data_IF_229848565323
#
_entry.id   IF_229848565323
#
_cell.length_a   1.000
_cell.length_b   1.000
_cell.length_c   1.000
_cell.angle_alpha   90.00
_cell.angle_beta   90.00
_cell.angle_gamma   90.00
#
_symmetry.space_group_name_H-M   'P 1'
#
loop_
_entity.id
_entity.type
_entity.pdbx_description
1 polymer ?
#
# COMPACT_ATOMS: atom_id res chain seq x y z
N UNK A 1 3.11 8.48 11.48
CA UNK A 1 3.21 6.91 11.01
C UNK A 1 1.50 7.15 11.08
N UNK A 2 1.18 6.75 12.63
CA UNK A 2 -0.44 6.49 13.40
C UNK A 2 -1.02 7.62 12.31
N UNK A 3 -1.12 8.88 12.65
CA UNK A 3 -1.85 10.02 12.20
C UNK A 3 -2.07 10.23 10.89
N UNK A 4 -0.75 9.96 9.81
CA UNK A 4 -0.52 9.54 8.36
C UNK A 4 -1.12 8.67 7.95
N UNK A 5 -1.23 7.27 8.08
CA UNK A 5 -1.57 6.36 7.53
C UNK A 5 -2.74 5.96 8.12
N UNK A 6 -3.42 6.61 9.24
CA UNK A 6 -4.98 5.74 10.01
C UNK A 6 -5.52 7.00 10.16
N UNK A 7 -5.09 8.08 10.82
CA UNK A 7 -6.08 8.78 11.48
C UNK A 7 -6.43 9.59 9.71
N UNK A 8 -5.64 10.49 8.96
CA UNK A 8 -5.23 11.23 8.27
C UNK A 8 -6.03 10.14 7.08
N UNK A 9 -5.87 9.40 6.54
CA UNK A 9 -6.42 8.16 5.58
C UNK A 9 -7.81 8.45 5.98
N UNK A 10 -8.63 7.41 7.20
CA UNK A 10 -9.89 7.80 7.69
C UNK A 10 -10.99 9.49 7.60
N UNK A 11 -10.11 10.35 8.01
CA UNK A 11 -10.20 11.68 8.04
C UNK A 11 -10.85 11.87 6.65
N UNK A 12 -10.18 12.24 6.01
CA UNK A 12 -9.52 12.06 4.19
C UNK A 12 -11.37 11.54 3.55
N UNK A 13 -11.06 10.40 3.56
CA UNK A 13 -11.97 9.40 2.89
C UNK A 13 -13.93 9.44 3.61
N UNK A 14 -13.42 9.83 5.06
CA UNK A 14 -15.03 10.61 5.36
C UNK A 14 -15.18 12.05 4.73
N UNK A 15 -14.53 12.88 4.55
CA UNK A 15 -14.65 14.58 3.71
C UNK A 15 -15.20 13.93 2.40
N UNK A 16 -14.59 12.92 1.39
CA UNK A 16 -14.95 12.85 -0.05
C UNK A 16 -16.01 12.01 -0.20
N UNK A 17 -15.87 11.19 0.83
CA UNK A 17 -17.28 9.93 0.72
C UNK A 17 -18.28 10.26 0.28
N UNK A 18 -18.90 11.20 1.11
CA UNK A 18 -20.77 11.81 0.73
C UNK A 18 -20.86 12.48 -0.48
N UNK A 19 -19.70 13.43 -1.03
CA UNK A 19 -19.78 13.46 -2.48
C UNK A 19 -20.18 12.44 -3.28
N UNK A 20 -18.79 11.60 -3.38
CA UNK A 20 -18.68 10.20 -3.92
C UNK A 20 -20.29 9.95 -4.26
N UNK A 21 -20.85 9.15 -3.12
CA UNK A 21 -21.95 8.30 -3.07
C UNK A 21 -23.12 9.12 -3.55
N UNK A 22 -23.71 10.49 -3.19
CA UNK A 22 -24.39 11.40 -3.82
C UNK A 22 -24.03 11.57 -5.60
N UNK A 23 -22.92 11.57 -6.24
CA UNK A 23 -23.17 11.74 -7.16
C UNK A 23 -23.16 10.14 -8.16
N UNK A 24 -23.09 9.12 -6.80
CA UNK A 24 -22.73 7.56 -8.13
C UNK A 24 -21.93 7.68 -8.53
N UNK A 25 -20.93 8.50 -8.37
CA UNK A 25 -19.55 7.89 -9.19
C UNK A 25 -17.95 8.20 -8.02
N UNK A 26 -17.17 7.66 -8.19
CA UNK A 26 -15.94 7.48 -7.45
C UNK A 26 -15.34 6.55 -7.33
N UNK A 27 -13.72 6.70 -6.85
CA UNK A 27 -12.59 5.89 -7.00
C UNK A 27 -11.65 6.05 -5.74
N UNK A 28 -11.78 5.33 -4.84
CA UNK A 28 -10.91 5.72 -3.84
C UNK A 28 -9.54 4.51 -3.94
N UNK A 29 -8.57 4.52 -4.43
CA UNK A 29 -6.94 4.05 -4.48
C UNK A 29 -6.24 4.16 -3.35
N UNK A 30 -6.08 3.35 -2.61
CA UNK A 30 -5.07 3.47 -1.60
C UNK A 30 -4.36 2.70 -1.39
N UNK A 31 -2.84 3.13 -1.33
CA UNK A 31 -1.64 3.05 -1.67
C UNK A 31 -0.92 1.68 -0.29
N UNK A 32 -1.04 0.79 0.05
CA UNK A 32 -0.72 -0.24 0.77
C UNK A 32 0.46 -0.70 1.06
N UNK A 33 0.90 -1.98 1.10
CA UNK A 33 2.44 -2.47 1.08
C UNK A 33 2.23 -3.67 1.56
N UNK A 34 2.70 -5.14 0.73
CA UNK A 34 3.08 -6.03 1.28
C UNK A 34 3.59 -6.34 3.14
N UNK A 35 4.43 -5.05 3.60
CA UNK A 35 4.51 -5.25 4.85
C UNK A 35 3.02 -5.05 5.35
N UNK A 36 1.64 -5.17 5.03
CA UNK A 36 -0.03 -5.48 5.62
C UNK A 36 -0.05 -6.49 5.91
N UNK A 37 0.85 -7.16 4.77
CA UNK A 37 0.28 -8.89 5.20
C UNK A 37 1.75 -9.59 5.21
N UNK A 38 2.94 -9.70 4.99
CA UNK A 38 4.00 -10.14 5.49
C UNK A 38 4.89 -9.23 6.62
N UNK A 39 5.04 -9.88 7.51
CA UNK A 39 5.89 -9.36 8.91
C UNK A 39 7.12 -9.06 8.64
N UNK A 40 7.92 -8.57 8.91
CA UNK A 40 9.31 -8.45 8.82
C UNK A 40 10.51 -7.53 9.86
N UNK A 41 11.23 -7.62 10.52
CA UNK A 41 11.90 -7.22 11.82
C UNK A 41 12.07 -5.90 11.13
N UNK A 42 11.65 -4.97 12.47
CA UNK A 42 11.75 -3.70 12.28
C UNK A 42 10.37 -2.78 11.73
N UNK A 43 9.25 -3.50 11.21
CA UNK A 43 7.96 -2.97 10.59
C UNK A 43 6.83 -3.05 11.40
N UNK A 44 7.06 -3.36 13.15
CA UNK A 44 5.94 -3.51 13.66
C UNK A 44 4.79 -2.11 13.57
N UNK A 45 5.18 -1.29 13.53
CA UNK A 45 3.96 -0.03 13.58
C UNK A 45 4.02 0.09 12.08
N UNK A 46 4.70 0.30 11.30
CA UNK A 46 4.40 0.36 9.99
C UNK A 46 3.28 -0.72 9.57
N UNK A 47 3.78 -2.12 9.33
CA UNK A 47 3.32 -3.24 9.23
C UNK A 47 2.05 -3.62 9.53
N UNK A 48 1.81 -2.83 10.84
CA UNK A 48 0.12 -2.71 11.52
C UNK A 48 -0.32 -1.55 11.14
N UNK A 49 -0.07 -0.25 10.38
CA UNK A 49 -0.58 0.49 9.88
C UNK A 49 -1.45 0.18 8.41
N UNK A 50 -0.04 -0.69 7.54
CA UNK A 50 -0.35 -1.13 6.44
C UNK A 50 -1.77 -2.48 6.39
N UNK A 51 -1.67 -3.19 7.55
CA UNK A 51 -2.62 -4.00 7.79
C UNK A 51 -3.96 -3.38 7.90
N UNK A 52 -4.07 -2.13 8.61
CA UNK A 52 -5.17 -1.17 8.68
C UNK A 52 -5.76 -0.59 7.46
N UNK A 53 -4.98 -0.36 6.23
CA UNK A 53 -5.00 0.17 4.94
C UNK A 53 -5.54 -0.53 4.23
N UNK A 54 -4.94 -1.73 4.41
CA UNK A 54 -5.88 -3.06 3.18
C UNK A 54 -7.12 -3.11 4.21
N UNK A 55 -7.20 -3.70 5.23
CA UNK A 55 -8.60 -4.04 5.80
C UNK A 55 -9.86 -2.88 5.56
N UNK A 56 -8.56 -1.84 5.95
CA UNK A 56 -10.25 -0.32 5.69
C UNK A 56 -10.51 -0.54 4.38
N UNK A 57 -9.87 -0.14 3.60
CA UNK A 57 -10.04 -0.45 2.20
C UNK A 57 -11.19 -1.76 1.41
N UNK A 58 -10.69 -2.93 2.40
CA UNK A 58 -12.11 -4.07 1.84
C UNK A 58 -13.14 -3.56 2.72
N UNK A 59 -13.33 -3.20 3.53
CA UNK A 59 -14.23 -3.02 4.36
C UNK A 59 -14.89 -1.73 3.83
N UNK A 60 -14.64 -0.57 4.04
CA UNK A 60 -15.29 0.58 2.75
C UNK A 60 -15.29 0.24 1.35
N UNK A 61 -15.14 -1.38 0.71
CA UNK A 61 -15.56 -1.76 -0.42
C UNK A 61 -17.21 -2.14 0.05
N UNK A 62 -17.26 -2.94 1.14
CA UNK A 62 -18.28 -4.08 1.54
C UNK A 62 -19.36 -2.57 1.83
N UNK A 63 -19.18 -2.03 2.60
CA UNK A 63 -20.18 -0.97 2.82
C UNK A 63 -20.86 -0.19 1.66
N UNK A 64 -19.80 -0.09 0.63
CA UNK A 64 -20.14 0.41 -0.81
C UNK A 64 -20.64 -0.07 -1.79
N UNK A 65 -21.27 -1.25 -1.35
CA UNK A 65 -21.46 -2.09 -2.17
C UNK A 65 -23.37 -1.09 -2.97
N UNK A 66 -23.06 -1.66 -4.17
CA UNK A 66 -24.22 -0.88 -4.82
C UNK A 66 -24.60 0.75 -4.90
N UNK A 67 -23.45 1.48 -4.37
CA UNK A 67 -23.55 2.65 -4.72
C UNK A 67 -22.41 2.99 -6.01
N UNK A 68 -22.02 1.97 -6.87
CA UNK A 68 -21.09 2.39 -7.91
C UNK A 68 -19.95 3.16 -7.43
N UNK A 69 -19.28 3.01 -6.52
CA UNK A 69 -17.83 3.65 -5.79
C UNK A 69 -17.15 2.68 -6.03
N UNK A 70 -15.93 2.82 -6.76
CA UNK A 70 -14.73 1.52 -6.20
C UNK A 70 -14.15 1.72 -5.42
N UNK A 71 -13.00 0.83 -4.91
CA UNK A 71 -12.34 1.01 -3.92
C UNK A 71 -11.02 -0.32 -4.48
N UNK A 72 -9.78 0.31 -4.18
CA UNK A 72 -8.77 -0.84 -4.62
C UNK A 72 -7.72 -0.62 -3.30
N UNK A 73 -7.04 -1.35 -3.05
CA UNK A 73 -5.91 -1.16 -2.68
C UNK A 73 -4.57 -1.79 -3.16
N UNK A 74 -4.03 -0.89 -3.56
CA UNK A 74 -2.63 -1.19 -3.90
C UNK A 74 -1.09 -1.53 -3.42
N UNK A 75 -0.42 -2.53 -3.50
CA UNK A 75 0.50 -3.13 -2.08
C UNK A 75 1.63 -3.45 -2.58
N UNK A 76 2.88 -2.28 -2.94
CA UNK A 76 3.69 -2.65 -3.16
C UNK A 76 4.89 -3.22 -2.56
N UNK A 77 6.01 -3.87 -3.16
CA UNK A 77 6.97 -4.63 -2.55
C UNK A 77 8.61 -3.01 -2.22
N UNK A 78 9.35 -4.34 -2.45
CA UNK A 78 10.38 -3.56 -1.96
C UNK A 78 10.64 -2.49 -4.11
N UNK A 79 10.15 -0.70 -3.59
CA UNK A 79 10.23 0.57 -4.11
C UNK A 79 11.00 0.95 -3.72
N UNK A 80 12.17 1.71 -4.95
CA UNK A 80 13.68 2.49 -4.55
C UNK A 80 12.79 3.70 -5.50
N UNK A 81 13.52 4.50 -5.36
CA UNK A 81 13.59 5.76 -5.87
C UNK A 81 12.89 6.97 -4.96
N UNK A 82 12.33 6.48 -4.13
CA UNK A 82 11.76 7.54 -2.88
C UNK A 82 12.07 7.69 -2.09
N UNK A 83 11.79 8.45 -0.88
CA UNK A 83 12.45 8.91 -0.01
C UNK A 83 11.58 8.06 1.38
N UNK A 84 11.45 7.04 1.66
CA UNK A 84 10.87 6.05 2.16
C UNK A 84 11.84 5.37 3.39
N UNK A 85 12.77 5.08 1.84
CA UNK A 85 13.83 4.22 3.37
C UNK A 85 15.06 5.18 3.37
N UNK A 86 15.42 6.39 3.45
CA UNK A 86 16.21 7.47 4.23
C UNK A 86 15.22 8.04 5.00
N UNK A 87 13.98 8.33 5.28
CA UNK A 87 13.44 8.55 6.38
C UNK A 87 13.26 7.47 7.31
N UNK A 88 12.98 6.02 6.97
CA UNK A 88 13.29 4.89 7.89
C UNK A 88 14.22 5.13 8.64
N UNK A 89 15.75 4.93 8.06
CA UNK A 89 16.96 5.14 8.29
C UNK A 89 17.41 6.51 8.81
N UNK A 90 16.56 7.17 8.83
CA UNK A 90 16.87 8.78 9.42
C UNK A 90 18.33 9.36 8.93
N UNK A 91 17.80 9.40 7.95
CA UNK A 91 18.69 10.02 7.13
C UNK A 91 20.10 9.19 6.53
N UNK A 92 20.66 7.73 6.88
CA UNK A 92 21.71 6.92 6.37
C UNK A 92 21.66 6.68 5.25
N UNK A 93 21.71 7.58 4.35
CA UNK A 93 21.88 7.20 2.93
C UNK A 93 22.66 6.25 2.71
N UNK A 94 23.61 5.85 3.37
CA UNK A 94 24.62 4.51 3.32
C UNK A 94 23.97 3.51 3.60
N UNK A 95 23.09 3.26 4.74
CA UNK A 95 22.35 1.62 4.60
C UNK A 95 20.55 1.93 3.86
N UNK A 96 20.30 3.21 3.39
CA UNK A 96 19.21 3.12 2.26
C UNK A 96 19.65 2.78 1.07
N UNK A 97 20.96 2.90 0.22
CA UNK A 97 21.01 2.46 -0.78
C UNK A 97 22.14 0.93 -0.81
N UNK A 98 22.39 0.59 0.23
CA UNK A 98 22.57 -1.13 0.47
C UNK A 98 21.15 -1.57 0.24
N UNK A 99 20.53 -1.24 0.85
CA UNK A 99 18.66 -2.05 0.69
C UNK A 99 18.58 -2.30 -0.71
N UNK A 100 18.97 -1.17 -1.36
CA UNK A 100 18.58 -1.62 -3.05
C UNK A 100 19.76 -1.78 -4.11
N UNK A 101 20.65 -2.32 -3.49
CA UNK A 101 21.96 -2.65 -4.39
C UNK A 101 21.76 -3.77 -4.81
N UNK A 102 21.86 -4.22 -6.35
CA UNK A 102 21.40 -5.67 -6.94
C UNK A 102 20.09 -6.31 -6.42
N UNK A 103 18.76 -5.02 -6.45
CA UNK A 103 17.75 -6.10 -5.90
C UNK A 103 16.55 -5.47 -7.26
N UNK A 104 17.20 -4.27 -8.36
CA UNK A 104 16.38 -4.47 -9.45
C UNK A 104 14.84 -3.81 -9.00
N UNK A 105 14.73 -3.25 -7.71
CA UNK A 105 13.36 -2.96 -7.04
C UNK A 105 12.88 -2.26 -8.08
N UNK A 106 11.31 -2.33 -7.71
CA UNK A 106 10.03 -1.81 -8.75
C UNK A 106 10.40 0.07 -8.18
N UNK A 107 10.20 0.86 -9.23
CA UNK A 107 10.21 2.28 -9.13
C UNK A 107 8.50 3.36 -8.59
N UNK A 108 8.58 4.17 -8.47
CA UNK A 108 7.38 5.07 -8.51
C UNK A 108 6.65 4.87 -9.60
N UNK A 109 7.44 5.07 -10.51
CA UNK A 109 6.16 5.36 -11.85
C UNK A 109 5.81 3.58 -12.05
N UNK A 110 6.51 2.70 -11.55
CA UNK A 110 6.11 0.98 -12.08
C UNK A 110 4.23 1.16 -11.02
N UNK A 111 4.47 1.70 -9.86
CA UNK A 111 2.91 2.24 -8.95
C UNK A 111 2.45 3.20 -9.67
N UNK A 112 3.15 4.05 -10.31
CA UNK A 112 1.62 5.24 -10.83
C UNK A 112 0.96 4.04 -12.38
N UNK A 113 1.66 3.53 -12.99
CA UNK A 113 1.02 2.84 -13.91
C UNK A 113 -0.02 2.15 -13.93
N UNK A 114 -0.05 1.46 -12.38
CA UNK A 114 -0.46 0.36 -11.51
C UNK A 114 -2.15 1.12 -11.27
N UNK A 115 -1.65 2.23 -10.69
CA UNK A 115 -2.82 3.15 -10.32
C UNK A 115 -3.52 3.76 -11.28
N UNK A 116 -3.14 4.19 -12.72
CA UNK A 116 -3.60 4.51 -14.04
C UNK A 116 -4.53 2.93 -14.57
N UNK A 117 -3.74 1.91 -14.76
CA UNK A 117 -4.62 0.77 -15.17
C UNK A 117 -5.74 0.81 -14.22
N UNK A 118 -5.96 0.46 -12.97
CA UNK A 118 -7.04 0.70 -11.92
C UNK A 118 -7.85 1.76 -12.47
N UNK A 119 -7.57 2.87 -12.69
CA UNK A 119 -8.18 4.34 -12.90
C UNK A 119 -9.21 3.47 -14.31
N UNK A 120 -8.56 2.86 -15.42
CA UNK A 120 -9.35 3.44 -16.75
C UNK A 120 -9.83 1.75 -16.93
N UNK A 121 -10.06 0.52 -15.47
CA UNK A 121 -10.71 -0.33 -15.64
C UNK A 121 -12.41 0.54 -15.65
N UNK A 122 -13.19 -0.47 -16.29
CA UNK A 122 -14.60 -0.01 -16.76
C UNK A 122 -14.87 0.08 -14.73
N UNK A 123 -16.57 1.20 -15.24
CA UNK A 123 -17.03 1.42 -14.06
C UNK A 123 -17.47 0.48 -13.22
N UNK A 124 -18.34 -0.66 -13.82
CA UNK A 124 -18.38 -1.87 -13.34
C UNK A 124 -17.60 -3.35 -12.27
N UNK A 125 -16.47 -2.83 -12.74
CA UNK A 125 -15.20 -3.42 -12.21
C UNK A 125 -14.34 -2.84 -11.30
N UNK A 126 -14.49 -4.19 -10.45
CA UNK A 126 -13.33 -3.66 -8.88
C UNK A 126 -12.62 -4.74 -8.91
N UNK A 127 -11.39 -3.98 -8.78
CA UNK A 127 -9.82 -4.97 -8.57
C UNK A 127 -9.64 -4.53 -7.35
N UNK A 128 -10.10 -5.19 -5.93
CA UNK A 128 -10.25 -5.00 -4.65
C UNK A 128 -8.76 -4.64 -4.24
N UNK A 129 -7.50 -5.92 -4.67
CA UNK A 129 -6.34 -5.58 -4.21
C UNK A 129 -5.51 -6.08 -5.72
N UNK A 130 -4.16 -5.15 -5.35
CA UNK A 130 -3.44 -5.70 -6.29
C UNK A 130 -1.80 -5.31 -5.13
N UNK A 131 -0.79 -6.43 -5.45
CA UNK A 131 0.03 -6.53 -5.42
C UNK A 131 1.19 -6.84 -6.01
N UNK A 132 2.18 -6.12 -5.96
CA UNK A 132 3.37 -5.99 -7.06
C UNK A 132 4.20 -5.78 -6.37
N UNK A 133 5.44 -6.75 -6.27
CA UNK A 133 6.96 -6.82 -6.17
C UNK A 133 7.88 -7.10 -7.37
N UNK A 134 8.86 -6.44 -7.07
CA UNK A 134 10.10 -6.96 -7.99
C UNK A 134 10.27 -8.41 -8.19
N UNK A 135 10.78 -8.84 -9.41
CA UNK A 135 10.93 -10.39 -9.73
C UNK A 135 12.04 -10.71 -8.84
N UNK A 136 12.83 -9.78 -8.42
CA UNK A 136 14.11 -10.30 -7.36
C UNK A 136 13.76 -10.15 -6.25
N UNK A 137 12.38 -10.20 -5.35
CA UNK A 137 11.52 -10.27 -4.15
C UNK A 137 10.96 -11.41 -4.07
N UNK A 138 10.86 -11.95 -2.78
CA UNK A 138 9.89 -13.52 -2.54
C UNK A 138 9.78 -13.09 -1.21
N UNK A 139 9.06 -13.95 -1.07
CA UNK A 139 8.57 -13.66 0.32
C UNK A 139 9.94 -15.05 1.35
N UNK A 140 10.05 -14.25 1.79
CA UNK A 140 11.23 -15.14 3.05
C UNK A 140 10.59 -15.97 3.96
N UNK A 141 11.58 -16.81 4.61
CA UNK A 141 11.25 -17.99 5.50
C UNK A 141 11.39 -17.06 6.52
N UNK A 142 10.38 -17.65 7.62
CA UNK A 142 10.46 -16.71 9.05
C UNK A 142 11.80 -17.03 9.45
N UNK A 143 12.81 -16.46 10.00
CA UNK A 143 13.93 -16.79 10.75
C UNK A 143 13.19 -17.41 12.21
N UNK A 144 14.67 -18.59 12.34
CA UNK A 144 13.97 -18.76 13.66
C UNK A 144 15.77 -19.01 14.35
N UNK A 145 15.51 -18.09 15.74
CA UNK A 145 16.84 -18.09 16.36
C UNK A 145 16.85 -19.41 16.78
N UNK A 146 18.37 -19.73 16.98
CA UNK A 146 18.66 -21.64 18.06
C UNK A 146 19.58 -21.01 18.81
N UNK A 147 19.54 -21.69 19.85
CA UNK A 147 20.62 -21.32 20.78
C UNK A 147 21.43 -22.48 20.37
N UNK A 148 22.73 -22.15 20.71
CA UNK A 148 24.13 -23.40 20.85
C UNK A 148 24.17 -23.95 20.99
#
# INVERSE_FOLDING_TARGET
MIQTNIVGLTYLTRQVLPQMVERKSGYIINIGSTAGTVPYPGANVYGASKAFVKQFSLNLRADLAGTKIRVSNVEPGLCEGTEFSNVRFKWDNQRASKLYKGAHAIKPEDIANTVLWLAQQPKHVNVNRIEIMPTSQSFGPQPVERED
#
